data_IF_719848238968
#
_entry.id   IF_719848238968
#
_cell.length_a   1.000
_cell.length_b   1.000
_cell.length_c   1.000
_cell.angle_alpha   90.00
_cell.angle_beta   90.00
_cell.angle_gamma   90.00
#
_symmetry.space_group_name_H-M   'P 1'
#
loop_
_entity.id
_entity.type
_entity.pdbx_description
1 polymer ?
#
# COMPACT_ATOMS: atom_id res chain seq x y z
N UNK A 1 -41.10 -35.55 66.87
CA UNK A 1 -42.49 -35.26 67.44
C UNK A 1 -42.42 -33.62 67.38
N UNK A 2 -43.35 -33.45 66.54
CA UNK A 2 -43.79 -31.56 66.73
C UNK A 2 -42.92 -30.96 66.02
N UNK A 3 -42.46 -30.23 64.92
CA UNK A 3 -43.21 -29.37 64.17
C UNK A 3 -43.42 -28.01 64.06
N UNK A 4 -42.91 -26.73 62.81
CA UNK A 4 -43.59 -25.58 62.74
C UNK A 4 -42.61 -24.88 63.42
N UNK A 5 -41.85 -23.08 63.29
CA UNK A 5 -42.62 -22.43 62.34
C UNK A 5 -42.23 -21.72 61.80
N UNK A 6 -41.57 -21.13 60.47
CA UNK A 6 -40.71 -20.14 59.73
C UNK A 6 -41.39 -18.55 60.30
N UNK A 7 -40.37 -17.72 59.99
CA UNK A 7 -40.37 -16.25 59.49
C UNK A 7 -39.25 -14.99 59.84
N UNK A 8 -38.81 -14.09 59.04
CA UNK A 8 -37.83 -13.15 59.22
C UNK A 8 -39.23 -11.92 59.74
N UNK A 9 -38.19 -10.98 60.01
CA UNK A 9 -37.97 -9.64 59.10
C UNK A 9 -36.55 -8.65 59.95
N UNK A 10 -35.94 -8.47 58.70
CA UNK A 10 -35.29 -7.09 58.81
C UNK A 10 -34.54 -6.10 59.97
N UNK A 11 -33.78 -5.67 60.26
CA UNK A 11 -33.15 -4.61 59.80
C UNK A 11 -31.64 -4.04 60.83
N UNK A 12 -30.46 -3.99 60.57
CA UNK A 12 -29.82 -3.39 60.70
C UNK A 12 -28.16 -3.39 59.68
N UNK A 13 -28.18 -2.31 59.76
CA UNK A 13 -26.65 -1.46 58.60
C UNK A 13 -25.25 -2.27 59.24
N UNK A 14 -24.48 -2.65 58.20
CA UNK A 14 -22.83 -2.41 58.37
C UNK A 14 -22.43 -2.55 57.06
N UNK A 15 -22.28 -1.05 56.45
CA UNK A 15 -21.12 -0.99 55.54
C UNK A 15 -19.96 -1.79 55.57
N UNK A 16 -20.03 -2.91 53.67
CA UNK A 16 -18.60 -2.76 53.68
C UNK A 16 -18.22 -2.71 52.45
N UNK A 17 -17.05 -1.36 52.30
CA UNK A 17 -16.51 -1.27 50.93
C UNK A 17 -15.98 -2.48 49.60
N UNK A 18 -16.93 -2.22 48.79
CA UNK A 18 -16.40 -2.86 47.49
C UNK A 18 -15.40 -1.80 46.99
N UNK A 19 -14.46 -2.02 46.03
CA UNK A 19 -13.81 -1.11 45.22
C UNK A 19 -14.28 -1.78 44.13
N UNK A 20 -15.27 -1.03 43.39
CA UNK A 20 -15.22 -1.11 41.57
C UNK A 20 -14.00 -0.55 40.78
N UNK A 21 -13.53 -1.77 40.76
CA UNK A 21 -12.55 -1.55 39.71
C UNK A 21 -13.72 -1.97 38.33
N UNK A 22 -13.63 -0.65 37.72
CA UNK A 22 -14.33 -0.78 35.99
C UNK A 22 -13.28 -0.87 34.78
N UNK A 23 -13.72 -1.67 34.61
CA UNK A 23 -11.96 -1.83 33.15
C UNK A 23 -12.62 -0.82 32.65
N UNK A 24 -11.21 -0.06 32.27
CA UNK A 24 -10.83 1.20 31.74
C UNK A 24 -11.50 0.71 30.16
N UNK A 25 -12.35 1.41 29.25
CA UNK A 25 -12.52 1.59 28.27
C UNK A 25 -11.22 2.10 27.83
N UNK A 26 -10.33 1.18 27.29
CA UNK A 26 -9.31 1.90 25.92
C UNK A 26 -10.30 2.35 24.84
N UNK A 27 -10.83 3.82 24.77
CA UNK A 27 -11.24 4.83 23.76
C UNK A 27 -9.42 4.65 23.07
N UNK A 28 -9.73 4.20 21.59
CA UNK A 28 -9.19 4.34 21.11
C UNK A 28 -8.81 5.73 21.17
N UNK A 29 -7.23 5.99 21.06
CA UNK A 29 -6.72 7.76 21.45
C UNK A 29 -6.86 7.36 19.38
N UNK A 30 -7.54 8.42 19.42
CA UNK A 30 -8.02 9.36 18.04
C UNK A 30 -6.08 10.15 18.14
N UNK A 31 -5.69 9.53 17.26
CA UNK A 31 -4.70 10.69 17.16
C UNK A 31 -5.02 11.95 16.60
N UNK A 32 -4.77 12.71 17.47
CA UNK A 32 -5.07 14.12 17.34
C UNK A 32 -4.11 14.07 15.91
N UNK A 33 -4.65 14.56 15.05
CA UNK A 33 -4.29 14.62 13.33
C UNK A 33 -3.21 15.80 13.82
N UNK A 34 -2.18 15.49 13.72
CA UNK A 34 -0.92 16.68 14.13
C UNK A 34 -1.76 17.60 12.73
N UNK A 35 -1.08 19.07 12.90
CA UNK A 35 -1.61 20.24 12.19
C UNK A 35 -0.70 20.05 10.48
N UNK A 36 0.50 19.31 10.63
CA UNK A 36 0.94 18.82 9.50
C UNK A 36 0.32 17.62 8.42
N UNK A 37 -0.94 16.24 9.15
CA UNK A 37 -1.61 15.96 8.82
C UNK A 37 -2.55 16.22 7.92
N UNK A 38 -3.25 17.53 8.71
CA UNK A 38 -4.40 18.47 7.93
C UNK A 38 -3.93 19.22 7.02
N UNK A 39 -2.37 19.38 7.13
CA UNK A 39 -1.55 20.07 5.88
C UNK A 39 -2.05 19.16 4.62
N UNK A 40 -1.10 18.10 5.08
CA UNK A 40 -1.27 16.87 4.13
C UNK A 40 -2.61 17.00 3.13
N UNK A 41 -3.28 16.48 4.12
CA UNK A 41 -4.55 16.10 3.62
C UNK A 41 -5.45 17.21 2.49
N UNK A 42 -5.50 18.66 2.71
CA UNK A 42 -5.62 19.64 2.21
C UNK A 42 -4.76 19.87 0.54
N UNK A 43 -3.24 19.37 1.02
CA UNK A 43 -2.43 19.80 -0.22
C UNK A 43 -3.12 18.49 -1.28
N UNK A 44 -3.06 17.81 -0.84
CA UNK A 44 -3.40 15.84 -1.56
C UNK A 44 -4.78 16.41 -2.24
N UNK A 45 -6.06 16.77 -1.44
CA UNK A 45 -7.03 17.30 -1.74
C UNK A 45 -6.70 18.61 -2.92
N UNK A 46 -6.38 19.77 -2.87
CA UNK A 46 -5.94 20.88 -3.24
C UNK A 46 -5.48 20.22 -4.92
N UNK A 47 -4.35 19.00 -5.12
CA UNK A 47 -3.42 18.63 -6.54
C UNK A 47 -4.19 18.03 -6.97
N UNK A 48 -5.46 17.09 -6.37
CA UNK A 48 -6.54 16.00 -7.00
C UNK A 48 -7.45 17.33 -7.67
N UNK A 49 -7.43 18.67 -7.21
CA UNK A 49 -8.91 19.28 -8.02
C UNK A 49 -8.09 19.96 -8.77
N UNK A 50 -7.02 20.68 -8.81
CA UNK A 50 -5.93 20.66 -10.06
C UNK A 50 -5.78 19.81 -10.96
N UNK A 51 -5.93 18.53 -11.00
CA UNK A 51 -5.99 17.60 -12.22
C UNK A 51 -7.19 17.25 -12.59
N UNK A 52 -7.71 17.65 -11.99
CA UNK A 52 -9.77 17.58 -12.36
C UNK A 52 -9.73 18.56 -13.35
N UNK A 53 -9.32 20.22 -12.97
CA UNK A 53 -9.06 21.32 -13.75
C UNK A 53 -8.41 20.88 -15.66
N UNK A 54 -9.31 22.07 -16.62
CA UNK A 54 -9.43 21.54 -17.79
C UNK A 54 -7.93 21.80 -18.73
N UNK A 55 -6.96 22.73 -17.34
CA UNK A 55 -5.48 22.96 -17.86
C UNK A 55 -4.67 22.26 -17.88
N UNK A 56 -4.51 21.20 -18.48
CA UNK A 56 -3.14 20.00 -18.97
C UNK A 56 -1.82 20.50 -18.99
N UNK A 57 -1.52 21.91 -18.48
CA UNK A 57 -0.26 22.44 -18.91
C UNK A 57 0.09 22.15 -16.91
N UNK A 58 -0.67 22.18 -16.16
CA UNK A 58 -0.53 22.13 -14.58
C UNK A 58 -0.45 20.69 -14.03
N UNK A 59 -1.05 19.64 -15.01
CA UNK A 59 -0.72 18.45 -14.43
C UNK A 59 0.53 17.78 -14.16
N UNK A 60 1.54 17.81 -14.96
CA UNK A 60 2.66 17.60 -14.75
C UNK A 60 3.22 17.62 -13.66
N UNK A 61 3.39 19.34 -13.23
CA UNK A 61 3.99 19.87 -11.47
C UNK A 61 3.03 19.11 -11.01
N UNK A 62 1.91 19.14 -10.88
CA UNK A 62 0.83 18.63 -9.88
C UNK A 62 1.36 17.15 -9.30
N UNK A 63 1.48 15.94 -10.55
CA UNK A 63 1.65 15.11 -10.05
C UNK A 63 3.16 14.20 -9.88
N UNK A 64 4.01 15.77 -10.30
CA UNK A 64 5.23 15.32 -9.04
C UNK A 64 5.55 15.74 -8.00
N UNK A 65 4.69 16.87 -7.80
CA UNK A 65 4.27 17.34 -6.50
C UNK A 65 3.40 15.96 -5.35
N UNK A 66 2.66 15.19 -6.27
CA UNK A 66 1.81 14.53 -4.89
C UNK A 66 2.84 13.09 -5.20
N UNK A 67 3.68 13.08 -5.81
CA UNK A 67 4.34 11.94 -6.28
C UNK A 67 5.77 12.35 -4.91
N UNK A 68 6.07 13.15 -4.54
CA UNK A 68 7.01 13.91 -4.04
C UNK A 68 6.47 13.78 -2.76
N UNK A 69 5.23 14.01 -2.06
CA UNK A 69 4.67 13.88 -0.96
C UNK A 69 4.53 12.31 -0.56
N UNK A 70 3.93 11.72 -1.30
CA UNK A 70 3.33 10.11 -1.50
C UNK A 70 4.65 9.36 -0.97
N UNK A 71 5.59 9.70 -1.52
CA UNK A 71 7.20 8.95 -1.78
C UNK A 71 8.11 9.27 -0.41
N UNK A 72 8.10 10.76 -0.24
CA UNK A 72 8.24 11.06 1.29
C UNK A 72 8.09 10.80 2.64
N UNK A 73 6.48 9.92 2.50
CA UNK A 73 5.37 9.43 3.67
C UNK A 73 5.81 7.79 3.46
N UNK A 74 5.85 7.28 2.81
CA UNK A 74 6.27 5.70 2.34
C UNK A 74 7.75 5.23 2.76
N UNK A 75 8.52 6.27 2.62
CA UNK A 75 9.93 5.95 2.86
C UNK A 75 9.90 5.88 4.70
N UNK A 76 9.14 6.12 5.36
CA UNK A 76 9.11 6.22 6.66
C UNK A 76 8.51 4.75 7.32
N UNK A 77 9.32 3.97 7.82
CA UNK A 77 9.14 2.67 8.84
C UNK A 77 8.14 2.61 9.68
N UNK A 78 7.07 2.97 9.28
CA UNK A 78 5.41 3.50 10.27
C UNK A 78 4.58 2.36 9.45
N UNK A 79 3.87 1.45 9.77
CA UNK A 79 2.44 1.17 9.39
C UNK A 79 1.37 1.91 8.42
N UNK A 80 1.30 1.36 7.53
CA UNK A 80 -0.03 2.06 6.70
C UNK A 80 0.29 3.45 5.77
N UNK A 81 1.30 3.74 5.59
CA UNK A 81 1.12 4.90 5.22
C UNK A 81 -0.11 6.13 5.20
N UNK A 82 0.08 7.02 6.30
CA UNK A 82 -1.06 8.14 6.44
C UNK A 82 -1.72 8.81 4.90
N UNK A 83 -0.67 9.12 3.89
CA UNK A 83 -1.36 9.75 2.70
C UNK A 83 -2.16 9.06 2.08
N UNK A 84 -1.66 7.44 1.63
CA UNK A 84 -2.84 6.68 1.12
C UNK A 84 -3.73 6.38 1.48
N UNK A 85 -3.98 6.57 2.77
CA UNK A 85 -5.08 6.75 3.71
C UNK A 85 -6.31 7.70 3.63
N UNK A 86 -5.36 9.01 3.19
CA UNK A 86 -6.04 10.48 2.60
C UNK A 86 -7.05 10.38 1.24
N UNK A 87 -5.61 9.52 0.90
CA UNK A 87 -6.26 9.21 -0.92
C UNK A 87 -7.07 8.25 -1.34
N UNK A 88 -7.45 7.25 -0.18
CA UNK A 88 -8.35 6.18 -0.30
C UNK A 88 -9.52 6.42 -0.85
N UNK A 89 -10.42 7.83 -0.65
CA UNK A 89 -11.89 8.49 -1.24
C UNK A 89 -11.08 9.02 -2.36
N UNK A 90 -10.04 9.65 -3.05
CA UNK A 90 -9.82 10.16 -4.45
C UNK A 90 -9.52 9.00 -4.72
N UNK A 91 -9.50 7.95 -4.86
CA UNK A 91 -8.83 6.66 -5.38
C UNK A 91 -9.87 6.75 -6.89
N UNK A 92 -11.15 6.59 -6.43
CA UNK A 92 -11.88 6.89 -8.02
C UNK A 92 -12.22 7.94 -8.84
N UNK A 93 -11.27 9.31 -8.27
CA UNK A 93 -11.70 10.05 -9.28
C UNK A 93 -10.67 10.13 -9.71
N UNK A 94 -9.35 9.62 -9.68
CA UNK A 94 -7.86 9.66 -9.95
C UNK A 94 -8.04 8.51 -11.37
N UNK A 95 -8.86 7.46 -10.95
CA UNK A 95 -9.02 6.50 -12.41
C UNK A 95 -10.08 7.40 -13.28
N UNK A 96 -10.82 8.41 -12.95
CA UNK A 96 -11.77 9.09 -13.98
C UNK A 96 -10.50 10.38 -14.74
N UNK A 97 -10.05 11.01 -13.81
CA UNK A 97 -8.92 11.77 -14.50
C UNK A 97 -7.69 11.36 -15.38
N UNK A 98 -7.35 10.10 -14.81
CA UNK A 98 -6.41 8.91 -16.01
C UNK A 98 -7.22 8.67 -17.05
N UNK A 99 -8.38 8.33 -17.09
CA UNK A 99 -9.33 8.28 -18.84
C UNK A 99 -9.47 9.08 -19.06
N UNK A 100 -9.60 10.51 -18.64
CA UNK A 100 -9.82 11.78 -19.48
C UNK A 100 -8.16 12.10 -19.88
N UNK A 101 -7.12 11.77 -19.65
CA UNK A 101 -6.08 12.77 -19.95
C UNK A 101 -5.36 12.04 -21.29
N UNK A 102 -4.76 12.93 -21.70
CA UNK A 102 -4.38 12.78 -23.82
C UNK A 102 -3.07 12.62 -23.91
N UNK A 103 -2.41 13.41 -22.80
CA UNK A 103 -1.29 13.52 -23.20
C UNK A 103 -0.25 12.23 -22.00
N UNK A 104 0.38 11.01 -23.23
CA UNK A 104 0.81 9.72 -22.87
C UNK A 104 1.53 10.22 -21.42
N UNK A 105 2.86 11.20 -21.07
CA UNK A 105 3.86 10.76 -20.48
C UNK A 105 2.88 11.11 -18.91
N UNK A 106 2.43 11.92 -19.11
CA UNK A 106 1.56 13.08 -17.66
C UNK A 106 0.33 11.46 -17.51
N UNK A 107 -0.06 11.03 -18.25
CA UNK A 107 -0.94 9.67 -18.16
C UNK A 107 -0.36 8.52 -17.13
N UNK A 108 1.01 8.47 -18.48
CA UNK A 108 2.10 7.21 -17.48
C UNK A 108 2.29 7.41 -15.96
N UNK A 109 2.72 8.98 -15.25
CA UNK A 109 3.07 9.44 -14.35
C UNK A 109 1.92 9.40 -13.08
N UNK A 110 0.61 9.34 -13.87
CA UNK A 110 -0.58 9.22 -12.96
C UNK A 110 -0.82 7.68 -12.73
N UNK A 111 -0.84 6.83 -13.65
CA UNK A 111 -1.05 5.29 -13.35
C UNK A 111 0.18 4.67 -12.58
N UNK A 112 1.37 5.18 -12.47
CA UNK A 112 2.07 5.11 -11.39
C UNK A 112 1.58 5.88 -10.05
N UNK A 113 1.09 6.46 -9.88
CA UNK A 113 0.63 6.99 -8.02
C UNK A 113 -0.79 5.97 -7.97
N UNK A 114 -1.49 5.95 -9.50
CA UNK A 114 -2.85 5.08 -9.06
C UNK A 114 -2.11 3.53 -8.71
N UNK A 115 -1.44 3.39 -9.59
CA UNK A 115 -0.65 2.23 -8.72
C UNK A 115 -0.33 2.05 -7.27
N UNK A 116 0.36 2.78 -6.58
CA UNK A 116 0.33 2.98 -5.34
C UNK A 116 -0.29 3.03 -4.09
N UNK A 117 -1.20 3.80 -4.53
CA UNK A 117 -2.78 3.97 -4.19
C UNK A 117 -3.25 2.70 -4.04
N UNK A 118 -3.20 1.76 -4.76
CA UNK A 118 -3.89 0.56 -5.14
C UNK A 118 -3.65 -0.18 -4.01
N UNK A 119 -2.48 0.11 -3.51
CA UNK A 119 -2.01 -0.82 -2.23
C UNK A 119 -2.43 -0.83 -1.13
N UNK A 120 -3.85 -0.02 -0.63
CA UNK A 120 -4.65 0.49 0.40
C UNK A 120 -6.02 0.44 -0.30
N UNK A 121 -6.49 -0.18 -1.57
CA UNK A 121 -7.55 -0.33 -2.38
C UNK A 121 -7.83 -1.42 -2.34
N UNK A 122 -8.96 -1.82 -2.02
CA UNK A 122 -9.29 -3.65 -1.82
C UNK A 122 -9.08 -4.32 -2.99
N UNK A 123 -9.75 -3.35 -4.22
CA UNK A 123 -8.93 -4.23 -5.73
C UNK A 123 -7.35 -4.75 -6.11
N UNK A 124 -7.58 -6.06 -5.31
CA UNK A 124 -6.05 -6.32 -5.57
C UNK A 124 -5.69 -6.14 -7.06
N UNK A 125 -5.88 -6.05 -7.93
CA UNK A 125 -5.50 -6.34 -9.40
C UNK A 125 -4.95 -5.07 -10.12
N UNK A 126 -5.10 -4.02 -9.36
CA UNK A 126 -4.98 -2.70 -10.24
C UNK A 126 -3.85 -2.17 -10.03
N UNK A 127 -2.76 -2.28 -8.87
CA UNK A 127 -1.32 -2.15 -8.76
C UNK A 127 -0.70 -2.30 -9.96
N UNK A 128 -0.87 -3.54 -10.27
CA UNK A 128 0.28 -4.28 -11.41
C UNK A 128 -0.66 -3.52 -13.06
N UNK A 129 -1.72 -4.02 -12.83
CA UNK A 129 -2.41 -3.15 -14.17
C UNK A 129 -1.88 -1.74 -14.34
N UNK A 130 -2.05 -0.52 -13.62
CA UNK A 130 -1.49 0.92 -13.37
C UNK A 130 -0.09 0.67 -13.77
N UNK A 131 0.92 -0.46 -12.63
CA UNK A 131 2.44 -0.44 -12.84
C UNK A 131 2.46 -0.42 -14.63
N UNK A 132 1.83 -1.89 -15.12
CA UNK A 132 2.29 -2.37 -16.84
C UNK A 132 2.32 -0.86 -17.25
N UNK A 133 0.87 -0.16 -16.98
CA UNK A 133 0.28 1.04 -17.88
C UNK A 133 2.00 2.36 -17.70
N UNK A 134 2.46 2.25 -16.49
CA UNK A 134 3.52 3.73 -15.94
C UNK A 134 4.02 3.88 -16.99
N UNK A 135 5.38 4.62 -16.11
CA UNK A 135 6.30 4.96 -17.08
C UNK A 135 7.56 3.98 -16.43
N UNK A 136 7.69 3.28 -15.86
CA UNK A 136 8.82 2.43 -15.90
C UNK A 136 9.74 2.78 -15.12
N UNK A 137 9.17 3.71 -14.14
CA UNK A 137 10.17 4.37 -12.98
C UNK A 137 11.02 3.20 -11.88
N UNK A 138 12.02 3.41 -11.38
CA UNK A 138 12.56 2.33 -10.71
C UNK A 138 11.92 1.98 -9.61
N UNK A 139 11.35 0.77 -9.72
CA UNK A 139 10.24 0.43 -8.36
C UNK A 139 10.32 0.35 -7.25
N UNK A 140 11.55 0.67 -6.77
CA UNK A 140 11.85 1.13 -4.91
C UNK A 140 11.60 2.57 -5.20
N UNK A 141 11.75 3.20 -5.77
CA UNK A 141 11.45 4.80 -5.69
C UNK A 141 9.81 4.54 -4.72
N UNK A 142 9.38 3.88 -4.59
CA UNK A 142 8.22 4.37 -3.85
C UNK A 142 8.06 3.18 -2.63
N UNK A 143 8.95 3.14 -2.37
CA UNK A 143 9.76 2.21 -1.26
C UNK A 143 9.46 0.40 -0.96
N UNK A 144 10.34 -0.51 -0.14
CA UNK A 144 10.55 -1.37 0.16
C UNK A 144 9.18 -1.87 -0.10
N UNK A 145 8.15 -1.43 0.85
CA UNK A 145 6.51 -2.04 0.95
C UNK A 145 6.32 -2.30 -0.09
N UNK A 146 6.05 -0.72 -1.10
CA UNK A 146 5.34 -1.19 -2.49
C UNK A 146 5.98 -2.56 -3.57
N UNK A 147 7.34 -2.62 -3.26
CA UNK A 147 8.19 -3.61 -4.07
C UNK A 147 7.58 -4.88 -3.78
N UNK A 148 7.36 -5.08 -2.05
CA UNK A 148 6.33 -6.64 -1.86
C UNK A 148 5.23 -6.66 -2.11
N UNK A 149 4.25 -5.93 -2.19
CA UNK A 149 2.87 -6.11 -2.17
C UNK A 149 3.11 -6.36 -3.61
N UNK A 150 3.33 -5.70 -4.60
CA UNK A 150 3.63 -5.74 -6.39
C UNK A 150 4.02 -6.92 -6.01
N UNK A 151 4.85 -7.85 -5.63
CA UNK A 151 5.76 -9.42 -5.83
C UNK A 151 4.90 -10.18 -5.47
N UNK A 152 3.68 -9.85 -4.56
CA UNK A 152 2.89 -10.62 -4.07
C UNK A 152 1.38 -10.96 -4.72
N UNK A 153 0.91 -9.66 -5.78
CA UNK A 153 -0.26 -9.75 -6.18
C UNK A 153 0.45 -10.12 -7.99
N UNK A 154 1.58 -9.99 -8.35
CA UNK A 154 2.47 -10.44 -9.43
C UNK A 154 2.42 -11.89 -9.46
N UNK A 155 3.08 -12.47 -8.20
CA UNK A 155 3.02 -14.45 -8.15
C UNK A 155 1.31 -14.76 -8.19
N UNK A 156 0.49 -14.29 -7.38
CA UNK A 156 -1.31 -14.33 -7.39
C UNK A 156 -1.40 -14.58 -8.77
N UNK A 157 -1.34 -13.41 -9.62
CA UNK A 157 -1.61 -13.26 -10.99
C UNK A 157 -1.30 -14.19 -11.83
N UNK A 158 0.27 -14.59 -11.58
CA UNK A 158 0.74 -15.37 -12.48
C UNK A 158 0.08 -17.03 -12.14
N UNK A 159 -0.30 -17.37 -11.11
CA UNK A 159 -0.88 -18.72 -11.05
C UNK A 159 -2.38 -18.72 -11.32
N UNK A 160 -2.87 -17.54 -12.31
CA UNK A 160 -4.21 -17.69 -12.60
C UNK A 160 -4.18 -18.66 -14.15
N UNK A 161 -5.23 -19.25 -13.95
CA UNK A 161 -5.36 -20.32 -15.27
C UNK A 161 -5.82 -19.01 -16.73
N UNK A 162 -5.28 -19.28 -17.80
CA UNK A 162 -5.92 -18.44 -18.92
C UNK A 162 -5.24 -17.42 -19.07
N UNK A 163 -3.96 -16.89 -18.27
CA UNK A 163 -3.72 -15.44 -19.02
C UNK A 163 -2.97 -15.58 -20.21
N UNK A 164 -2.93 -14.67 -21.36
CA UNK A 164 -2.66 -14.58 -22.80
C UNK A 164 -1.17 -14.05 -22.71
N UNK A 165 -0.14 -15.04 -23.55
CA UNK A 165 0.80 -14.65 -23.78
C UNK A 165 1.51 -13.80 -23.82
N UNK A 166 0.62 -12.85 -23.87
CA UNK A 166 1.32 -11.19 -23.79
C UNK A 166 0.67 -10.64 -22.73
N UNK A 167 0.13 -10.98 -21.32
CA UNK A 167 0.54 -11.04 -20.36
C UNK A 167 1.41 -11.44 -19.67
N UNK A 168 1.64 -13.01 -19.68
CA UNK A 168 2.46 -13.63 -19.25
C UNK A 168 4.18 -12.82 -19.13
N UNK A 169 4.21 -12.33 -20.57
CA UNK A 169 5.69 -11.88 -20.83
C UNK A 169 5.33 -10.17 -20.15
N UNK A 170 4.21 -9.46 -19.96
CA UNK A 170 4.22 -8.25 -19.11
C UNK A 170 5.11 -8.72 -17.66
N UNK A 171 4.42 -9.69 -17.20
CA UNK A 171 4.41 -10.31 -15.66
C UNK A 171 6.25 -10.58 -16.09
N UNK A 172 6.25 -11.73 -16.49
CA UNK A 172 8.20 -11.23 -16.44
C UNK A 172 8.52 -10.63 -16.24
N UNK A 173 8.13 -9.30 -17.25
CA UNK A 173 9.54 -8.45 -17.66
C UNK A 173 9.14 -7.48 -15.81
N UNK A 174 7.87 -7.72 -15.42
CA UNK A 174 8.09 -6.85 -13.77
C UNK A 174 8.89 -7.94 -13.10
N UNK A 175 8.65 -9.26 -12.96
CA UNK A 175 9.18 -9.77 -12.16
C UNK A 175 10.62 -9.67 -12.44
N UNK A 176 11.59 -9.41 -13.84
CA UNK A 176 12.87 -8.84 -13.91
C UNK A 176 13.26 -7.95 -12.97
N UNK A 177 12.29 -6.63 -13.04
CA UNK A 177 12.57 -5.64 -12.65
C UNK A 177 12.65 -5.94 -11.39
N UNK A 178 11.94 -6.25 -11.14
CA UNK A 178 11.26 -6.40 -9.08
C UNK A 178 12.74 -7.79 -8.85
N UNK A 179 13.25 -8.77 -9.07
CA UNK A 179 14.61 -9.23 -9.32
C UNK A 179 16.02 -8.76 -8.95
N UNK A 180 15.93 -7.47 -10.19
CA UNK A 180 17.32 -6.66 -10.15
C UNK A 180 17.00 -5.93 -9.28
N UNK A 181 16.26 -5.47 -8.62
CA UNK A 181 15.78 -4.51 -7.67
C UNK A 181 16.13 -4.64 -6.08
N UNK A 182 15.96 -6.54 -6.07
CA UNK A 182 15.96 -6.61 -4.87
C UNK A 182 17.42 -7.74 -4.66
N UNK A 183 18.01 -7.76 -5.87
CA UNK A 183 19.63 -8.55 -5.89
C UNK A 183 20.60 -7.33 -5.83
N UNK A 184 19.82 -5.81 -6.57
CA UNK A 184 20.91 -4.33 -5.79
C UNK A 184 21.00 -4.09 -4.66
N UNK A 185 20.00 -4.74 -4.08
CA UNK A 185 19.75 -3.99 -2.57
C UNK A 185 19.68 -5.13 -1.34
N UNK A 186 21.05 -6.43 -1.53
CA UNK A 186 21.03 -7.29 -0.84
C UNK A 186 19.47 -7.96 0.27
N UNK A 187 18.51 -8.23 -0.51
CA UNK A 187 17.19 -8.66 -1.06
C UNK A 187 17.55 -10.46 -1.08
N UNK A 188 18.10 -10.73 -1.17
CA UNK A 188 18.42 -12.08 -2.29
C UNK A 188 17.92 -12.81 -2.07
N UNK A 189 16.94 -13.23 -0.82
CA UNK A 189 16.29 -14.13 -0.34
C UNK A 189 14.67 -13.68 -0.82
N UNK A 190 14.07 -12.99 -0.84
CA UNK A 190 12.87 -12.37 -1.06
C UNK A 190 12.62 -12.47 -3.25
N UNK A 191 14.19 -12.44 -3.41
CA UNK A 191 14.20 -12.40 -5.39
C UNK A 191 13.65 -14.07 -5.33
N UNK A 192 14.70 -15.18 -4.53
CA UNK A 192 14.93 -16.13 -5.17
C UNK A 192 13.22 -16.57 -4.39
N UNK A 193 12.40 -15.99 -3.30
CA UNK A 193 11.45 -16.63 -3.27
C UNK A 193 10.16 -16.15 -4.03
N UNK A 194 10.04 -15.26 -4.84
CA UNK A 194 9.41 -14.83 -5.85
C UNK A 194 9.97 -15.49 -7.35
N UNK A 195 10.58 -15.63 -7.53
CA UNK A 195 11.28 -16.74 -8.48
C UNK A 195 10.46 -18.19 -8.21
N UNK A 196 10.80 -18.92 -6.90
CA UNK A 196 10.04 -20.13 -6.53
C UNK A 196 8.73 -20.08 -6.61
N UNK A 197 8.53 -19.03 -5.89
CA UNK A 197 6.32 -18.63 -6.89
C UNK A 197 5.70 -18.89 -7.67
N UNK A 198 6.76 -18.47 -9.04
CA UNK A 198 6.47 -18.66 -10.44
C UNK A 198 6.83 -19.38 -11.07
N UNK A 199 7.80 -20.28 -10.49
CA UNK A 199 8.56 -21.62 -11.46
C UNK A 199 9.43 -21.08 -12.03
N UNK A 200 10.12 -20.16 -12.21
CA UNK A 200 11.46 -19.31 -13.00
C UNK A 200 12.32 -19.35 -12.66
N UNK A 201 12.88 -20.12 -11.76
CA UNK A 201 14.33 -20.39 -11.33
C UNK A 201 15.18 -20.14 -12.49
N UNK A 202 14.71 -20.21 -13.94
CA UNK A 202 15.55 -20.44 -14.67
C UNK A 202 16.34 -19.06 -15.15
N UNK A 203 15.68 -18.01 -14.87
CA UNK A 203 16.04 -16.68 -14.77
C UNK A 203 17.26 -15.99 -13.56
N UNK A 204 17.05 -16.91 -12.48
CA UNK A 204 18.53 -16.82 -11.35
C UNK A 204 20.04 -16.79 -11.77
N UNK A 205 20.43 -17.35 -13.33
CA UNK A 205 21.09 -17.29 -13.46
C UNK A 205 21.70 -16.63 -14.45
N UNK A 206 20.98 -16.00 -14.80
CA UNK A 206 21.00 -14.75 -15.61
C UNK A 206 21.49 -13.55 -14.24
N UNK A 207 20.88 -13.21 -13.08
CA UNK A 207 21.71 -12.66 -12.66
C UNK A 207 22.80 -12.89 -11.45
N UNK A 208 22.99 -13.86 -11.11
CA UNK A 208 23.95 -14.64 -10.61
C UNK A 208 25.24 -14.62 -11.32
N UNK A 209 25.38 -14.91 -12.79
CA UNK A 209 25.99 -14.33 -13.62
C UNK A 209 26.84 -12.62 -13.75
N UNK A 210 25.62 -12.07 -13.38
CA UNK A 210 25.35 -10.42 -13.63
C UNK A 210 26.35 -9.82 -11.84
N UNK A 211 26.44 -10.57 -10.93
CA UNK A 211 26.66 -9.92 -9.88
C UNK A 211 27.80 -10.54 -9.47
N UNK A 212 28.28 -11.60 -9.79
CA UNK A 212 30.09 -12.00 -9.95
C UNK A 212 30.86 -10.98 -10.60
N UNK A 213 30.95 -10.56 -10.95
CA UNK A 213 31.46 -9.08 -12.10
C UNK A 213 31.20 -7.92 -11.43
N UNK A 214 30.21 -7.37 -10.56
CA UNK A 214 30.46 -6.36 -9.58
C UNK A 214 30.65 -6.68 -8.31
N UNK A 215 30.67 -8.08 -7.86
CA UNK A 215 31.96 -8.22 -6.26
C UNK A 215 33.05 -8.55 -6.70
N UNK A 216 33.45 -8.18 -7.31
CA UNK A 216 34.88 -8.18 -8.16
C UNK A 216 35.78 -7.40 -9.12
N UNK A 217 34.81 -6.31 -8.80
CA UNK A 217 35.43 -5.20 -9.89
C UNK A 217 35.84 -3.78 -9.16
#
# INVERSE_FOLDING_TARGET
MVATTQQTPVEAEKKKSEEKKAPGKNEPKKEEMSEEDQKLEEDLNLLVQRLSEKDTSLYKPALETMRSLIRASTTSMTSVPKPLKFMRPHYNKMKEIYLGMQIQDVKKMCADIISVLAMTSDERTDTINYRILGSHEPIGDWGHEYVRHLAMEMSEEWKKEGLSDARKNELLTLTQQIVAHHMKHNAEVEACDLLIEIERLDLLNSYVQAGKFERFS
#
